data_IF_673445993695
#
_entry.id   IF_673445993695
#
_cell.length_a   1.000
_cell.length_b   1.000
_cell.length_c   1.000
_cell.angle_alpha   90.00
_cell.angle_beta   90.00
_cell.angle_gamma   90.00
#
_symmetry.space_group_name_H-M   'P 1'
#
loop_
_entity.id
_entity.type
_entity.pdbx_description
1 polymer ?
#
# COMPACT_ATOMS: atom_id res chain seq x y z
N UNK A 1 21.01 19.73 -8.96
CA UNK A 1 20.84 21.10 -8.08
C UNK A 1 18.99 20.48 -7.69
N UNK A 2 18.45 20.63 -8.61
CA UNK A 2 16.62 20.79 -8.49
C UNK A 2 16.37 19.42 -7.69
N UNK A 3 16.52 18.09 -8.40
CA UNK A 3 16.43 17.12 -7.22
C UNK A 3 16.26 17.24 -5.95
N UNK A 4 17.34 17.35 -5.59
CA UNK A 4 17.31 17.16 -3.63
C UNK A 4 16.73 18.15 -3.54
N UNK A 5 16.65 19.63 -4.11
CA UNK A 5 15.32 20.66 -3.27
C UNK A 5 14.29 20.08 -3.66
N UNK A 6 13.48 19.28 -4.08
CA UNK A 6 12.52 19.11 -4.31
C UNK A 6 12.21 17.48 -3.60
N UNK A 7 12.97 17.15 -3.24
CA UNK A 7 13.18 16.15 -1.78
C UNK A 7 13.20 16.24 -0.93
N UNK A 8 13.93 17.36 -0.27
CA UNK A 8 13.81 18.08 0.80
C UNK A 8 12.09 18.81 0.58
N UNK A 9 11.82 19.42 -0.05
CA UNK A 9 10.49 20.31 -0.04
C UNK A 9 9.48 19.26 0.24
N UNK A 10 9.61 17.84 0.25
CA UNK A 10 7.97 16.82 0.03
C UNK A 10 8.51 16.58 1.58
N UNK A 11 9.65 16.13 2.43
CA UNK A 11 9.77 16.23 3.39
C UNK A 11 9.43 16.99 4.28
N UNK A 12 9.88 18.46 3.98
CA UNK A 12 8.95 19.22 4.76
C UNK A 12 7.88 19.39 4.64
N UNK A 13 6.83 19.12 3.40
CA UNK A 13 5.51 18.95 3.94
C UNK A 13 5.06 17.65 4.56
N UNK A 14 5.69 16.70 4.61
CA UNK A 14 5.22 15.28 5.57
C UNK A 14 5.51 16.16 7.01
N UNK A 15 6.46 16.36 7.22
CA UNK A 15 6.85 16.61 8.87
C UNK A 15 5.43 17.85 8.57
N UNK A 16 5.79 18.37 8.24
CA UNK A 16 4.62 19.57 8.56
C UNK A 16 3.40 19.16 8.53
N UNK A 17 2.22 18.27 7.82
CA UNK A 17 1.36 17.41 8.21
C UNK A 17 0.73 16.49 9.66
N UNK A 18 2.29 15.89 9.79
CA UNK A 18 2.53 15.60 11.26
C UNK A 18 2.14 16.54 12.27
N UNK A 19 2.47 17.81 11.74
CA UNK A 19 2.96 18.42 13.28
C UNK A 19 1.34 19.34 13.05
N UNK A 20 0.59 19.34 11.79
CA UNK A 20 -0.85 19.65 11.47
C UNK A 20 -1.68 19.35 12.05
N UNK A 21 -1.04 18.01 12.43
CA UNK A 21 -2.26 16.99 13.17
C UNK A 21 -2.12 16.85 14.67
N UNK A 22 -0.93 17.11 14.87
CA UNK A 22 -0.27 16.88 16.28
C UNK A 22 -1.28 17.47 17.29
N UNK A 23 -1.86 16.26 18.24
CA UNK A 23 -2.52 16.30 19.74
C UNK A 23 -4.16 15.75 19.33
N UNK A 24 -4.56 15.52 17.99
CA UNK A 24 -5.67 15.52 17.23
C UNK A 24 -6.45 13.86 17.19
N UNK A 25 -5.31 12.79 17.28
CA UNK A 25 -5.44 11.83 17.15
C UNK A 25 -5.87 11.20 15.82
N UNK A 26 -4.84 12.14 14.88
CA UNK A 26 -5.49 12.45 13.62
C UNK A 26 -4.57 11.06 12.38
N UNK A 27 -4.83 11.41 11.22
CA UNK A 27 -3.92 10.58 10.42
C UNK A 27 -3.01 11.00 9.72
N UNK A 28 -1.72 10.62 9.49
CA UNK A 28 -0.96 11.69 7.98
C UNK A 28 -1.19 10.31 7.05
N UNK A 29 -1.60 10.49 5.62
CA UNK A 29 -1.32 9.41 4.99
C UNK A 29 -0.63 9.78 3.99
N UNK A 30 0.42 9.02 3.28
CA UNK A 30 1.54 9.43 2.22
C UNK A 30 1.78 8.29 1.80
N UNK A 31 1.07 8.67 0.69
CA UNK A 31 0.97 7.12 -0.99
C UNK A 31 2.51 7.91 -1.55
N UNK A 32 3.22 6.82 -2.34
CA UNK A 32 4.36 6.96 -2.76
C UNK A 32 5.44 7.20 -1.90
N UNK A 33 5.41 6.62 -0.91
CA UNK A 33 6.36 7.16 0.11
C UNK A 33 7.84 7.19 0.03
N UNK A 34 7.63 6.57 -0.90
CA UNK A 34 9.68 5.55 -0.91
C UNK A 34 10.16 7.35 -1.73
N UNK A 35 8.86 8.02 -2.67
CA UNK A 35 10.02 9.36 -3.02
C UNK A 35 10.43 10.27 -1.85
N UNK A 36 9.71 10.51 -0.71
CA UNK A 36 10.45 11.17 0.11
C UNK A 36 12.06 10.36 1.19
N UNK A 37 11.93 9.20 1.02
CA UNK A 37 12.64 8.01 1.77
C UNK A 37 14.19 8.75 1.09
N UNK A 38 14.26 8.27 -0.27
CA UNK A 38 15.89 8.11 -0.84
C UNK A 38 16.72 7.54 -0.39
N UNK A 39 17.92 6.85 -1.11
CA UNK A 39 18.79 6.31 -1.01
C UNK A 39 19.57 6.74 -0.11
N UNK A 40 19.92 7.73 0.30
CA UNK A 40 20.84 8.66 1.21
C UNK A 40 20.14 8.19 3.40
N UNK A 41 20.95 7.77 3.87
CA UNK A 41 20.80 7.22 5.32
C UNK A 41 20.06 8.32 5.87
N UNK A 42 20.70 9.68 5.20
CA UNK A 42 19.93 10.83 5.89
C UNK A 42 18.81 11.09 6.06
N UNK A 43 18.03 10.94 4.97
CA UNK A 43 16.63 10.71 4.65
C UNK A 43 15.57 9.98 5.47
N UNK A 44 15.99 8.81 5.51
CA UNK A 44 15.68 7.09 6.36
C UNK A 44 15.53 7.84 7.24
N UNK A 45 16.70 8.28 8.21
CA UNK A 45 16.68 9.03 9.28
C UNK A 45 15.67 9.84 10.10
N UNK A 46 15.25 10.60 9.27
CA UNK A 46 14.33 11.79 9.44
C UNK A 46 12.89 11.10 8.99
N UNK A 47 12.66 10.39 8.83
CA UNK A 47 11.57 9.57 8.45
C UNK A 47 11.36 8.79 9.37
N UNK A 48 12.25 8.30 9.99
CA UNK A 48 12.29 6.73 10.95
C UNK A 48 12.13 7.65 11.88
N UNK A 49 12.57 9.08 12.88
CA UNK A 49 12.46 10.41 13.75
C UNK A 49 11.10 10.46 13.61
N UNK A 50 10.22 10.88 12.77
CA UNK A 50 9.34 11.24 12.55
C UNK A 50 8.00 9.97 12.93
N UNK A 51 8.09 8.87 12.11
CA UNK A 51 7.64 7.62 12.85
C UNK A 51 7.37 7.35 14.02
N UNK A 52 8.63 7.65 14.62
CA UNK A 52 8.97 7.16 16.08
C UNK A 52 8.26 8.33 16.82
N UNK A 53 8.17 8.91 16.72
CA UNK A 53 7.71 10.78 17.26
C UNK A 53 6.31 10.31 16.77
N UNK A 54 5.55 10.38 15.98
CA UNK A 54 4.44 10.06 15.89
C UNK A 54 3.08 9.77 16.85
N UNK A 55 3.66 8.51 17.69
CA UNK A 55 2.76 7.97 18.97
C UNK A 55 2.72 9.21 20.04
N UNK A 56 4.07 9.99 20.04
CA UNK A 56 4.21 10.74 21.45
C UNK A 56 3.15 12.20 20.57
N UNK A 57 3.15 12.29 19.89
CA UNK A 57 2.77 13.50 19.03
C UNK A 57 1.06 13.33 18.78
N UNK A 58 0.74 12.09 19.25
CA UNK A 58 -0.76 11.59 18.76
C UNK A 58 -1.14 11.75 17.63
N UNK A 59 -0.67 11.70 16.49
CA UNK A 59 -0.75 11.26 15.43
C UNK A 59 -0.75 9.79 14.65
N UNK A 60 -1.42 8.71 13.83
CA UNK A 60 -1.21 7.92 12.96
C UNK A 60 -0.38 8.14 11.54
N UNK A 61 0.71 7.98 11.54
CA UNK A 61 1.17 7.96 10.05
C UNK A 61 0.67 6.31 9.54
N UNK A 62 0.25 7.01 8.23
CA UNK A 62 -0.57 5.51 7.20
C UNK A 62 0.75 5.96 5.81
N UNK A 63 1.29 4.30 5.67
CA UNK A 63 2.26 5.10 4.23
C UNK A 63 1.88 3.57 3.45
N UNK A 64 1.84 4.10 2.22
CA UNK A 64 1.31 3.59 0.78
C UNK A 64 2.35 3.05 -0.13
N UNK A 65 3.12 2.64 -0.74
CA UNK A 65 3.84 2.14 -1.20
C UNK A 65 4.18 0.85 -1.87
N UNK A 66 4.56 0.69 -3.26
CA UNK A 66 4.71 -0.48 -4.40
C UNK A 66 6.07 -1.09 -4.20
N UNK A 67 7.12 0.14 -3.63
CA UNK A 67 8.25 -0.51 -2.90
C UNK A 67 8.83 -1.16 -2.11
N UNK A 68 8.73 -2.30 -1.68
CA UNK A 68 8.65 -2.66 -0.39
C UNK A 68 10.26 -2.66 -0.33
N UNK A 69 11.01 -2.62 -0.67
CA UNK A 69 12.75 -2.69 -0.82
C UNK A 69 13.28 -1.63 0.28
N UNK A 70 13.19 -0.63 -0.56
CA UNK A 70 12.96 1.47 0.20
C UNK A 70 12.76 1.01 1.59
N UNK A 71 11.72 0.62 2.07
CA UNK A 71 11.33 0.41 3.89
C UNK A 71 12.32 -0.64 4.10
N UNK A 72 12.83 -1.57 3.75
CA UNK A 72 13.70 -2.51 4.38
C UNK A 72 15.37 -1.73 4.71
N UNK A 73 15.69 -1.05 3.25
CA UNK A 73 16.89 0.01 3.43
C UNK A 73 16.90 0.72 4.06
N UNK A 74 15.64 1.27 4.49
CA UNK A 74 15.16 2.44 5.60
C UNK A 74 15.33 2.08 6.95
N UNK A 75 15.47 0.99 7.48
CA UNK A 75 15.52 -0.01 8.86
C UNK A 75 14.22 0.71 9.28
N UNK A 76 13.22 0.16 9.01
CA UNK A 76 11.50 1.05 9.16
C UNK A 76 10.75 -0.48 9.81
N UNK A 77 11.71 -1.34 9.69
CA UNK A 77 10.97 -2.94 10.41
C UNK A 77 10.65 -2.65 11.87
N UNK A 78 11.02 -2.00 12.86
CA UNK A 78 10.93 -1.84 13.95
C UNK A 78 9.28 -0.70 14.15
N UNK A 79 9.56 0.29 13.48
CA UNK A 79 8.36 1.14 13.22
C UNK A 79 6.59 0.90 13.23
N UNK A 80 7.12 -0.55 12.13
CA UNK A 80 5.24 -1.01 11.34
C UNK A 80 4.78 -1.33 12.57
N UNK A 81 3.45 -0.98 13.54
CA UNK A 81 2.43 -1.46 13.93
C UNK A 81 1.59 -2.94 13.34
N UNK A 82 1.34 -2.13 12.52
CA UNK A 82 -0.33 -2.74 11.63
C UNK A 82 0.30 -2.40 10.29
N UNK A 83 0.05 -3.70 9.40
CA UNK A 83 -0.05 -3.46 7.84
C UNK A 83 -1.13 -4.39 7.07
N UNK A 84 -1.49 -4.12 5.79
CA UNK A 84 -1.89 -4.54 4.99
C UNK A 84 -1.17 -4.72 3.63
N UNK A 85 -1.06 -6.29 3.62
CA UNK A 85 -0.60 -6.78 2.30
C UNK A 85 -1.00 -7.10 1.59
N UNK A 86 -1.13 -6.42 0.00
CA UNK A 86 -1.99 -6.80 -0.77
C UNK A 86 -1.51 -7.62 -1.93
N UNK A 87 -1.97 -7.59 -3.04
CA UNK A 87 -0.99 -8.20 -4.33
C UNK A 87 0.41 -7.08 -4.65
N UNK A 88 1.13 -8.10 -4.91
CA UNK A 88 2.96 -7.56 -5.34
C UNK A 88 3.08 -8.60 -6.26
N UNK A 89 4.01 -7.99 -6.96
CA UNK A 89 4.34 -8.80 -7.90
C UNK A 89 5.27 -9.91 -7.37
N UNK A 90 5.60 -11.18 -7.62
CA UNK A 90 6.30 -12.21 -7.43
C UNK A 90 7.13 -12.75 -8.62
N UNK A 91 7.61 -11.72 -9.35
CA UNK A 91 8.54 -12.48 -10.04
C UNK A 91 9.89 -13.47 -9.84
N UNK A 92 9.96 -14.50 -10.55
CA UNK A 92 11.28 -15.29 -10.39
C UNK A 92 12.73 -14.63 -10.13
N UNK A 93 13.23 -14.93 -9.21
CA UNK A 93 14.49 -14.70 -8.72
C UNK A 93 15.57 -15.19 -8.95
N UNK A 94 16.32 -13.95 -10.12
CA UNK A 94 17.37 -13.91 -10.71
C UNK A 94 18.44 -12.62 -10.25
N UNK A 95 19.61 -13.47 -10.53
CA UNK A 95 20.93 -13.37 -10.09
C UNK A 95 20.76 -11.79 -8.62
N UNK A 96 20.44 -12.70 -7.85
CA UNK A 96 20.03 -12.28 -6.50
C UNK A 96 19.18 -11.26 -5.87
N UNK A 97 18.24 -10.82 -6.69
CA UNK A 97 17.11 -10.13 -6.43
C UNK A 97 15.82 -10.59 -6.05
N UNK A 98 15.27 -10.07 -4.73
CA UNK A 98 14.04 -10.49 -4.04
C UNK A 98 12.96 -9.65 -4.35
N UNK A 99 12.02 -10.33 -4.67
CA UNK A 99 10.80 -10.38 -5.63
C UNK A 99 9.81 -8.84 -4.44
N UNK A 100 9.31 -8.22 -4.80
CA UNK A 100 8.32 -7.36 -3.76
C UNK A 100 7.52 -8.03 -3.13
N UNK A 101 6.89 -9.59 -3.24
CA UNK A 101 6.30 -9.82 -2.19
C UNK A 101 7.21 -10.63 -1.28
N UNK A 102 8.06 -11.14 -1.53
CA UNK A 102 8.94 -11.59 -0.31
C UNK A 102 9.67 -10.72 0.40
N UNK A 103 9.78 -9.16 -0.36
CA UNK A 103 10.66 -8.58 0.91
C UNK A 103 9.57 -7.99 1.47
N UNK A 104 8.33 -7.91 1.14
CA UNK A 104 7.09 -7.29 1.87
C UNK A 104 7.17 -8.89 3.50
N UNK A 105 7.47 -10.33 2.96
CA UNK A 105 7.23 -11.07 3.77
C UNK A 105 8.54 -10.81 4.69
N UNK A 106 9.34 -10.48 4.28
CA UNK A 106 10.65 -9.75 5.25
C UNK A 106 10.39 -8.73 5.88
N UNK A 107 9.96 -7.87 5.51
CA UNK A 107 9.46 -6.53 5.95
C UNK A 107 8.75 -6.59 7.07
N UNK A 108 7.70 -7.67 6.82
CA UNK A 108 6.95 -7.90 8.31
C UNK A 108 6.81 -8.96 9.13
N UNK A 109 8.16 -9.58 8.87
CA UNK A 109 8.01 -10.58 9.78
C UNK A 109 7.33 -11.88 9.45
N UNK A 110 6.69 -12.23 8.62
CA UNK A 110 5.68 -12.82 8.15
C UNK A 110 6.57 -14.52 7.96
N UNK A 111 5.83 -15.97 8.77
CA UNK A 111 5.88 -17.13 8.15
C UNK A 111 5.14 -17.46 7.09
N UNK A 112 5.66 -18.01 6.33
CA UNK A 112 5.06 -18.68 5.27
C UNK A 112 5.48 -20.02 4.60
N UNK A 113 5.87 -21.06 5.53
CA UNK A 113 6.56 -22.29 5.36
C UNK A 113 6.21 -22.83 3.77
N UNK A 114 4.83 -23.02 3.51
CA UNK A 114 4.49 -23.15 2.31
C UNK A 114 3.99 -22.44 1.30
N UNK A 115 4.61 -21.00 1.33
CA UNK A 115 4.99 -20.74 -0.11
C UNK A 115 3.43 -19.92 -0.19
N UNK A 116 2.32 -20.40 0.95
CA UNK A 116 1.50 -19.86 0.35
C UNK A 116 0.43 -18.04 -0.05
N UNK A 117 1.55 -17.80 1.18
CA UNK A 117 0.90 -16.12 1.26
C UNK A 117 1.58 -15.40 -0.42
N UNK A 118 2.84 -15.87 -0.33
CA UNK A 118 3.60 -15.30 -1.26
C UNK A 118 3.18 -15.51 -2.95
N UNK A 119 2.31 -17.35 -3.29
CA UNK A 119 1.78 -17.24 -4.37
C UNK A 119 0.73 -16.84 -4.59
N UNK A 120 -0.10 -16.49 -3.34
CA UNK A 120 -1.41 -14.88 -3.79
C UNK A 120 -1.23 -14.10 -4.04
N UNK A 121 0.13 -13.87 -3.41
CA UNK A 121 0.59 -12.44 -3.78
C UNK A 121 0.74 -12.12 -5.85
N UNK A 122 1.19 -12.89 -5.76
CA UNK A 122 1.60 -12.62 -7.43
C UNK A 122 0.22 -13.76 -8.42
N UNK A 123 -0.52 -13.76 -7.36
CA UNK A 123 -1.51 -14.72 -8.55
C UNK A 123 -2.27 -13.55 -9.24
N UNK A 124 -2.57 -14.19 -10.43
CA UNK A 124 -3.68 -13.74 -11.58
C UNK A 124 -5.20 -13.22 -11.38
N UNK A 125 -5.62 -12.33 -11.35
CA UNK A 125 -7.34 -12.28 -10.78
C UNK A 125 -7.84 -13.61 -11.79
N UNK A 126 -7.41 -13.47 -13.17
CA UNK A 126 -8.40 -14.54 -13.84
C UNK A 126 -7.42 -16.12 -14.36
N UNK A 127 -8.28 -17.22 -14.18
CA UNK A 127 -7.44 -18.67 -14.86
C UNK A 127 -7.44 -18.27 -15.84
N UNK A 128 -6.47 -18.79 -16.36
CA UNK A 128 -6.45 -19.30 -18.36
C UNK A 128 -8.30 -19.60 -18.44
N UNK A 129 -8.80 -20.38 -18.31
CA UNK A 129 -10.24 -20.86 -18.61
C UNK A 129 -10.70 -19.42 -18.74
N UNK A 130 -10.80 -18.26 -17.81
CA UNK A 130 -11.13 -16.37 -17.62
C UNK A 130 -12.02 -17.09 -16.94
N UNK A 131 -12.27 -17.89 -15.80
CA UNK A 131 -12.77 -17.86 -14.86
C UNK A 131 -11.72 -17.15 -13.19
N UNK A 132 -12.73 -16.46 -12.50
CA UNK A 132 -12.14 -15.71 -11.47
C UNK A 132 -11.63 -16.66 -10.68
N UNK A 133 -9.99 -16.58 -10.42
CA UNK A 133 -9.41 -17.21 -9.53
C UNK A 133 -9.48 -16.78 -8.16
N UNK A 134 -9.50 -17.56 -7.08
CA UNK A 134 -9.84 -17.57 -5.78
C UNK A 134 -8.74 -17.31 -5.20
N UNK A 135 -7.36 -17.86 -5.48
CA UNK A 135 -6.27 -17.94 -4.54
C UNK A 135 -5.68 -16.39 -5.28
N UNK A 136 -6.00 -15.27 -6.16
CA UNK A 136 -5.78 -14.07 -5.87
C UNK A 136 -5.93 -13.16 -4.98
N UNK A 137 -5.02 -12.55 -4.63
CA UNK A 137 -5.39 -11.28 -3.59
C UNK A 137 -6.06 -10.02 -4.39
N UNK A 138 -5.86 -9.68 -5.56
CA UNK A 138 -6.85 -8.86 -6.47
C UNK A 138 -8.39 -8.98 -6.62
N UNK A 139 -8.91 -8.10 -6.94
CA UNK A 139 -10.74 -8.25 -6.77
C UNK A 139 -10.73 -9.50 -7.75
N UNK A 140 -12.01 -9.73 -7.73
CA UNK A 140 -12.74 -11.08 -8.23
C UNK A 140 -13.96 -10.29 -9.51
N UNK A 141 -13.81 -10.43 -10.63
CA UNK A 141 -14.80 -10.10 -11.32
C UNK A 141 -15.14 -11.07 -12.21
N UNK A 142 -16.85 -11.16 -12.27
CA UNK A 142 -17.12 -12.31 -12.86
C UNK A 142 -17.49 -12.17 -14.65
N UNK A 143 -16.65 -13.21 -15.26
CA UNK A 143 -16.50 -12.68 -17.07
C UNK A 143 -18.07 -12.48 -17.07
N UNK A 144 -18.67 -13.66 -17.58
CA UNK A 144 -20.14 -13.10 -17.52
C UNK A 144 -21.31 -12.52 -17.54
N UNK A 145 -20.98 -12.13 -16.00
CA UNK A 145 -21.83 -10.69 -15.64
C UNK A 145 -20.93 -9.56 -15.39
N UNK A 146 -19.85 -9.48 -15.51
CA UNK A 146 -18.65 -8.44 -15.48
C UNK A 146 -18.77 -7.56 -13.76
N UNK A 147 -20.02 -8.42 -13.07
CA UNK A 147 -19.88 -7.82 -11.33
C UNK A 147 -18.84 -8.71 -10.22
N UNK A 148 -18.60 -7.94 -9.40
CA UNK A 148 -17.47 -8.10 -8.63
C UNK A 148 -18.14 -9.31 -7.60
N UNK A 149 -17.50 -10.15 -7.87
CA UNK A 149 -17.79 -11.67 -7.12
C UNK A 149 -16.69 -11.53 -5.53
N UNK A 150 -16.05 -11.13 -5.65
CA UNK A 150 -14.72 -10.63 -4.28
C UNK A 150 -14.17 -9.63 -4.50
N UNK A 151 -14.03 -8.68 -3.44
CA UNK A 151 -13.56 -7.43 -2.88
C UNK A 151 -11.97 -8.37 -3.32
N UNK A 152 -10.95 -7.56 -3.22
CA UNK A 152 -9.69 -7.67 -2.46
C UNK A 152 -9.21 -8.28 -1.63
N UNK A 153 -8.44 -8.84 -1.58
CA UNK A 153 -8.06 -9.74 -0.12
C UNK A 153 -6.83 -8.98 0.46
N UNK A 154 -7.04 -8.80 1.77
CA UNK A 154 -5.33 -8.24 2.51
C UNK A 154 -4.94 -9.12 3.14
N UNK A 155 -3.84 -9.50 3.27
CA UNK A 155 -3.27 -10.09 4.55
C UNK A 155 -3.05 -8.77 5.67
N UNK A 156 -3.81 -9.17 6.70
CA UNK A 156 -3.83 -8.01 7.68
C UNK A 156 -2.96 -8.46 8.40
N UNK A 157 -1.82 -7.77 9.19
CA UNK A 157 -0.77 -8.23 10.31
C UNK A 157 -1.12 -7.07 11.38
N UNK A 158 -1.26 -7.57 12.59
CA UNK A 158 -1.55 -6.75 13.81
C UNK A 158 -0.34 -6.93 14.55
N UNK A 159 0.54 -6.11 14.98
CA UNK A 159 1.53 -6.31 15.90
C UNK A 159 2.50 -7.66 15.47
N UNK A 160 2.59 -8.67 16.33
CA UNK A 160 3.51 -9.57 16.08
C UNK A 160 2.99 -10.79 15.86
N UNK A 161 1.51 -10.79 15.82
CA UNK A 161 0.58 -12.62 15.21
C UNK A 161 0.96 -12.35 13.94
N UNK A 162 0.62 -14.02 13.21
CA UNK A 162 0.79 -14.31 12.06
C UNK A 162 -0.48 -13.55 11.13
N UNK A 163 -0.65 -13.07 9.82
CA UNK A 163 -1.01 -11.93 9.44
C UNK A 163 -2.77 -12.91 8.93
N UNK A 164 -4.03 -12.63 8.83
CA UNK A 164 -5.00 -13.19 8.48
C UNK A 164 -5.78 -12.69 7.14
N UNK A 165 -6.41 -12.92 6.55
CA UNK A 165 -7.04 -12.78 5.07
C UNK A 165 -8.38 -11.92 5.91
N UNK A 166 -8.18 -10.94 5.05
CA UNK A 166 -9.30 -9.94 5.55
C UNK A 166 -9.96 -9.24 3.81
N UNK A 167 -10.93 -9.47 3.33
CA UNK A 167 -12.14 -9.16 2.58
C UNK A 167 -12.06 -7.89 2.65
N UNK A 168 -11.69 -6.88 1.50
CA UNK A 168 -12.01 -5.04 1.38
C UNK A 168 -12.81 -5.08 0.12
N UNK A 169 -13.88 -4.62 0.46
CA UNK A 169 -14.61 -4.46 0.09
C UNK A 169 -15.43 -3.53 0.56
N UNK A 170 -14.70 -2.01 -1.28
CA UNK A 170 -15.23 -0.42 -1.18
C UNK A 170 -17.01 -0.56 -1.71
N UNK A 171 -17.80 -0.49 -0.87
CA UNK A 171 -19.22 0.15 -1.43
C UNK A 171 -18.95 1.19 -2.58
N UNK A 172 -20.14 0.66 -3.66
CA UNK A 172 -20.07 1.29 -4.85
C UNK A 172 -20.30 2.95 -4.56
N UNK A 173 -20.91 3.19 -3.71
CA UNK A 173 -20.93 4.98 -3.75
C UNK A 173 -19.93 5.51 -3.63
N UNK A 174 -19.17 5.14 -2.26
CA UNK A 174 -17.99 5.66 -2.31
C UNK A 174 -16.70 5.39 -3.18
N UNK A 175 -16.62 4.28 -4.08
CA UNK A 175 -16.22 3.87 -5.19
C UNK A 175 -16.27 4.90 -6.53
N UNK A 176 -17.30 5.00 -6.60
CA UNK A 176 -17.76 6.25 -7.84
C UNK A 176 -17.26 8.01 -7.31
N UNK A 177 -16.61 8.30 -6.40
CA UNK A 177 -16.28 8.94 -5.96
C UNK A 177 -15.06 9.26 -5.53
N UNK A 178 -14.18 8.47 -5.45
CA UNK A 178 -12.50 8.06 -5.12
C UNK A 178 -12.18 7.55 -6.04
N UNK A 179 -12.77 6.81 -6.87
CA UNK A 179 -12.03 6.35 -8.36
C UNK A 179 -11.73 7.51 -9.17
N UNK A 180 -10.29 7.05 -9.37
CA UNK A 180 -9.19 8.07 -10.34
C UNK A 180 -8.83 7.26 -11.35
N UNK A 181 -9.79 6.34 -11.90
CA UNK A 181 -9.37 5.72 -13.05
C UNK A 181 -10.01 6.60 -14.21
N UNK A 182 -9.32 6.89 -15.52
CA UNK A 182 -9.21 8.04 -16.57
C UNK A 182 -11.38 7.89 -16.76
N UNK A 183 -11.42 6.85 -17.28
CA UNK A 183 -12.87 6.51 -17.37
C UNK A 183 -13.92 6.76 -16.60
N UNK A 184 -13.80 6.93 -15.35
CA UNK A 184 -14.82 6.71 -14.13
C UNK A 184 -14.45 8.51 -13.84
N UNK A 185 -13.55 9.09 -14.28
CA UNK A 185 -13.69 10.94 -14.08
C UNK A 185 -14.07 11.22 -15.25
N UNK A 186 -14.46 10.51 -16.52
CA UNK A 186 -14.54 11.20 -17.67
C UNK A 186 -16.30 11.11 -17.47
N UNK A 187 -17.06 9.94 -16.73
CA UNK A 187 -18.13 9.28 -16.62
C UNK A 187 -18.71 10.40 -15.21
N UNK A 188 -17.95 11.10 -14.38
CA UNK A 188 -18.19 11.76 -13.56
C UNK A 188 -18.96 13.50 -13.66
N UNK A 189 -17.76 13.66 -14.56
CA UNK A 189 -17.87 15.08 -15.41
C UNK A 189 -19.38 15.21 -16.30
N UNK A 190 -19.57 14.20 -16.76
CA UNK A 190 -20.68 14.11 -17.50
C UNK A 190 -21.85 14.08 -16.77
N UNK A 191 -21.81 13.52 -15.69
CA UNK A 191 -23.35 13.42 -14.73
C UNK A 191 -23.48 15.22 -14.28
N UNK A 192 -22.18 15.57 -13.68
CA UNK A 192 -22.64 16.71 -13.35
C UNK A 192 -22.50 18.04 -14.22
N UNK A 193 -22.08 17.78 -15.72
CA UNK A 193 -22.78 18.67 -16.78
C UNK A 193 -24.03 18.50 -16.88
N UNK A 194 -24.84 17.29 -16.72
CA UNK A 194 -26.17 16.76 -17.30
C UNK A 194 -27.48 17.52 -15.49
N UNK A 195 -26.75 17.87 -14.91
CA UNK A 195 -27.58 17.89 -13.87
C UNK A 195 -27.61 19.62 -13.20
N UNK A 196 -26.81 19.87 -13.97
CA UNK A 196 -26.70 21.61 -14.80
C UNK A 196 -27.75 22.35 -15.69
#
# INVERSE_FOLDING_TARGET
>A
MTARIRQWTLRMVVMGAGTAVRGRDGMVGVDEAWVFMGKDKGASRTFEQWVRMARSQRFTPVIISQKVQEFIDADLTGGISRALLLALDNPEEANGTVSPAKSAERLLGIEDPNGRILQRMGADDTLDNGQPNPNSLKRLVSASTRKTVRGAVAYFKDGSKQPIPVEIVIPPALLKEISTTATDKIAREQRKNKEQ
#
